data_IF_730256810212
#
_entry.id   IF_730256810212
#
_cell.length_a   1.000
_cell.length_b   1.000
_cell.length_c   1.000
_cell.angle_alpha   90.00
_cell.angle_beta   90.00
_cell.angle_gamma   90.00
#
_symmetry.space_group_name_H-M   'P 1'
#
loop_
_entity.id
_entity.type
_entity.pdbx_description
1 polymer ?
#
# COMPACT_ATOMS: atom_id res chain seq x y z
N UNK A 1 -10.38 -13.93 23.24
CA UNK A 1 -8.96 -13.55 22.94
C UNK A 1 -8.78 -12.72 21.74
N UNK A 2 -8.11 -11.80 21.85
CA UNK A 2 -7.72 -11.14 20.41
C UNK A 2 -6.35 -10.45 20.30
N UNK A 3 -5.31 -11.01 19.79
CA UNK A 3 -4.05 -10.51 19.25
C UNK A 3 -3.86 -9.71 18.65
N UNK A 4 -2.62 -9.02 18.56
CA UNK A 4 -2.47 -7.73 17.88
C UNK A 4 -1.51 -7.91 16.66
N UNK A 5 -1.21 -7.07 15.86
CA UNK A 5 0.19 -6.89 14.71
C UNK A 5 0.77 -5.80 15.28
N UNK A 6 2.33 -5.42 15.05
CA UNK A 6 2.77 -4.64 15.33
C UNK A 6 4.13 -4.16 14.22
N UNK A 7 4.90 -3.43 13.98
CA UNK A 7 5.82 -3.05 13.36
C UNK A 7 6.14 -1.53 13.30
N UNK A 8 6.77 -1.71 12.73
CA UNK A 8 7.34 -0.23 12.02
C UNK A 8 7.56 0.14 10.83
N UNK A 9 7.35 1.56 10.36
CA UNK A 9 7.25 1.78 8.61
C UNK A 9 8.36 3.29 9.20
N UNK A 10 9.07 2.68 7.47
CA UNK A 10 10.73 4.03 7.33
C UNK A 10 10.78 4.13 5.62
N UNK A 11 10.92 5.04 5.39
CA UNK A 11 11.15 5.41 3.96
C UNK A 11 12.40 4.35 3.85
N UNK A 12 12.63 5.12 2.13
CA UNK A 12 13.35 3.93 1.70
C UNK A 12 15.11 4.24 2.15
N UNK A 13 15.47 5.48 2.78
CA UNK A 13 16.57 5.45 3.58
C UNK A 13 16.66 5.06 4.77
N UNK A 14 15.77 4.19 5.15
CA UNK A 14 15.66 3.86 6.58
C UNK A 14 15.26 5.02 7.96
N UNK A 15 14.52 6.26 7.56
CA UNK A 15 14.12 7.19 7.83
C UNK A 15 12.50 7.05 8.51
N UNK A 16 12.47 6.56 9.70
CA UNK A 16 11.20 6.52 10.56
C UNK A 16 9.77 7.60 9.90
N UNK A 17 8.63 6.77 9.36
CA UNK A 17 7.54 7.26 9.32
C UNK A 17 6.28 7.46 10.19
N UNK A 18 6.11 8.64 10.32
CA UNK A 18 5.41 9.13 11.42
C UNK A 18 3.91 9.40 10.64
N UNK A 19 2.45 9.26 11.02
CA UNK A 19 0.96 9.47 10.13
C UNK A 19 1.03 8.86 9.19
N UNK A 20 1.65 7.51 8.98
CA UNK A 20 1.35 6.22 7.95
C UNK A 20 0.38 5.88 8.53
N UNK A 21 -1.05 5.36 7.47
CA UNK A 21 -1.97 4.57 7.93
C UNK A 21 -1.73 3.18 7.50
N UNK A 22 -1.95 2.16 8.78
CA UNK A 22 -1.59 0.64 8.48
C UNK A 22 -3.35 0.02 8.51
N UNK A 23 -3.33 -0.61 7.91
CA UNK A 23 -4.57 -1.05 7.68
C UNK A 23 -4.68 -2.63 7.67
N UNK A 24 -6.11 -2.92 8.02
CA UNK A 24 -5.95 -4.62 8.28
C UNK A 24 -6.96 -5.39 7.65
N UNK A 25 -7.06 -5.79 6.88
CA UNK A 25 -7.88 -6.38 5.99
C UNK A 25 -8.15 -8.27 6.44
N UNK A 26 -8.76 -8.95 7.02
CA UNK A 26 -9.35 -10.04 7.27
C UNK A 26 -9.45 -10.88 5.56
N UNK A 27 -8.49 -11.81 5.40
CA UNK A 27 -9.02 -12.67 4.29
C UNK A 27 -10.50 -13.30 4.17
N UNK A 28 -11.03 -12.68 2.80
CA UNK A 28 -12.03 -13.27 2.61
C UNK A 28 -13.21 -11.88 3.03
N UNK A 29 -12.91 -10.95 3.63
CA UNK A 29 -13.32 -10.08 4.03
C UNK A 29 -13.60 -9.16 3.25
N UNK A 30 -14.90 -8.30 2.58
CA UNK A 30 -14.89 -7.40 1.67
C UNK A 30 -14.57 -5.85 2.49
N UNK A 31 -14.27 -5.64 3.61
CA UNK A 31 -14.01 -4.69 4.17
C UNK A 31 -12.88 -4.64 4.85
N UNK A 32 -11.78 -3.37 5.39
CA UNK A 32 -10.67 -2.48 6.01
C UNK A 32 -11.15 -2.75 7.26
N UNK A 33 -10.94 -3.52 8.63
CA UNK A 33 -10.64 -2.94 9.88
C UNK A 33 -10.51 -1.79 10.25
N UNK A 34 -10.99 -0.91 10.99
CA UNK A 34 -10.17 0.42 11.48
C UNK A 34 -8.76 0.06 11.60
N UNK A 35 -7.80 1.08 10.80
CA UNK A 35 -6.20 1.17 10.99
C UNK A 35 -5.86 1.90 11.94
N UNK A 36 -4.75 1.80 12.66
CA UNK A 36 -3.75 3.03 13.17
C UNK A 36 -2.75 3.76 12.46
N UNK A 37 -2.53 4.83 12.89
CA UNK A 37 -1.32 5.28 12.55
C UNK A 37 -0.14 5.16 13.28
N UNK A 38 0.71 5.53 12.53
CA UNK A 38 2.40 5.18 12.82
C UNK A 38 2.96 6.28 13.86
N UNK A 39 3.20 6.01 15.22
CA UNK A 39 4.12 7.18 15.53
C UNK A 39 4.78 8.36 15.12
N UNK A 40 5.36 9.17 15.56
CA UNK A 40 6.62 9.73 15.29
C UNK A 40 7.86 9.10 15.42
N UNK A 41 8.24 7.82 15.43
CA UNK A 41 9.32 7.19 15.68
C UNK A 41 9.13 5.82 14.31
N UNK A 42 8.22 5.65 13.87
CA UNK A 42 7.55 5.07 12.51
C UNK A 42 6.25 3.84 13.22
N UNK A 43 6.35 3.94 14.58
CA UNK A 43 6.10 2.28 15.52
C UNK A 43 4.48 2.57 15.21
N UNK A 44 4.04 1.73 15.26
CA UNK A 44 2.32 0.89 15.06
C UNK A 44 2.30 -0.34 15.93
N UNK A 45 0.78 -0.43 16.47
CA UNK A 45 0.08 -1.27 16.68
C UNK A 45 -1.19 -1.74 16.66
N UNK A 46 -1.69 -2.11 16.38
CA UNK A 46 -2.72 -2.72 16.07
C UNK A 46 -3.42 -3.77 16.96
N UNK A 47 -4.31 -3.42 18.08
CA UNK A 47 -5.19 -4.33 18.80
C UNK A 47 -6.33 -4.89 18.26
N UNK A 48 -6.63 -5.62 19.02
CA UNK A 48 -8.27 -6.56 19.12
C UNK A 48 -8.28 -7.51 17.67
N UNK A 49 -7.21 -8.15 16.87
CA UNK A 49 -7.42 -8.61 15.78
C UNK A 49 -7.76 -9.82 16.33
N UNK A 50 -8.81 -10.65 15.48
CA UNK A 50 -9.59 -11.82 16.13
C UNK A 50 -8.59 -12.68 15.34
N UNK A 51 -8.74 -14.07 16.01
CA UNK A 51 -7.73 -15.36 15.12
C UNK A 51 -8.45 -14.99 13.60
N UNK A 52 -7.13 -15.94 13.04
CA UNK A 52 -7.11 -15.49 11.71
C UNK A 52 -6.37 -15.35 10.42
N UNK A 53 -6.49 -15.26 9.21
CA UNK A 53 -5.61 -14.94 8.37
C UNK A 53 -6.14 -12.91 7.85
N UNK A 54 -5.00 -12.67 8.10
CA UNK A 54 -4.69 -10.80 7.85
C UNK A 54 -4.00 -10.39 7.07
N UNK A 55 -4.26 -9.44 6.00
CA UNK A 55 -3.47 -8.38 5.31
C UNK A 55 -3.24 -7.01 5.60
N UNK A 56 -2.25 -7.01 5.53
CA UNK A 56 -1.81 -5.44 6.12
C UNK A 56 -1.20 -4.58 4.73
N UNK A 57 -2.14 -3.37 4.64
CA UNK A 57 -2.05 -2.36 4.26
C UNK A 57 -1.06 -1.71 4.97
N UNK A 58 -0.28 -0.51 4.09
CA UNK A 58 0.92 0.51 4.49
C UNK A 58 0.09 1.69 3.66
N UNK A 59 -0.33 2.73 3.98
CA UNK A 59 -0.69 3.65 3.02
C UNK A 59 -1.36 4.94 3.69
N UNK A 60 -1.91 5.74 2.69
CA UNK A 60 -2.54 7.19 3.04
C UNK A 60 -3.64 6.88 3.86
N UNK A 61 -3.93 7.37 4.41
CA UNK A 61 -5.70 7.08 5.32
C UNK A 61 -6.65 8.33 4.17
N UNK A 62 -7.60 7.63 3.22
CA UNK A 62 -8.41 8.36 2.65
C UNK A 62 -9.34 8.81 3.80
N UNK A 63 -9.53 8.26 5.18
CA UNK A 63 -10.57 8.76 6.24
C UNK A 63 -9.74 9.78 6.90
N UNK A 64 -8.26 10.17 6.39
CA UNK A 64 -7.67 11.43 7.45
C UNK A 64 -6.69 12.29 6.63
N UNK A 65 -7.28 12.96 5.90
CA UNK A 65 -7.05 13.89 5.08
C UNK A 65 -5.28 14.95 5.87
N UNK A 66 -4.25 14.52 5.26
CA UNK A 66 -3.32 15.28 5.09
C UNK A 66 -1.85 14.89 6.14
N UNK A 67 -1.96 13.16 6.56
CA UNK A 67 -0.97 12.58 6.82
C UNK A 67 -0.24 11.56 6.02
N UNK A 68 0.82 10.98 5.25
CA UNK A 68 1.28 10.10 5.09
C UNK A 68 0.80 10.80 2.94
N UNK A 69 0.22 11.52 2.82
CA UNK A 69 0.10 12.21 1.36
C UNK A 69 0.70 12.29 0.00
N UNK A 70 2.02 12.01 0.48
CA UNK A 70 3.37 12.01 -0.40
C UNK A 70 3.83 10.38 -0.85
N UNK A 71 3.23 9.36 -0.15
CA UNK A 71 3.81 7.68 0.03
C UNK A 71 2.94 7.11 -0.94
N UNK A 72 3.69 6.30 -1.77
CA UNK A 72 2.62 5.10 -2.15
C UNK A 72 2.32 4.17 -1.29
N UNK A 73 1.09 3.54 -1.02
CA UNK A 73 0.56 2.35 -0.41
C UNK A 73 1.61 1.64 -1.03
N UNK A 74 1.24 0.44 0.04
CA UNK A 74 2.20 -1.08 -0.05
C UNK A 74 1.21 -1.62 1.10
N UNK A 75 1.08 -3.27 0.60
CA UNK A 75 0.97 -4.21 1.10
C UNK A 75 1.75 -5.13 1.86
N UNK A 76 2.27 -5.47 2.50
CA UNK A 76 3.11 -6.44 3.45
C UNK A 76 3.79 -7.28 2.81
N UNK A 77 5.19 -7.27 2.96
CA UNK A 77 6.32 -7.97 2.71
C UNK A 77 6.81 -7.55 1.11
N UNK A 78 6.25 -6.05 1.03
CA UNK A 78 6.25 -5.06 -0.45
C UNK A 78 5.91 -5.55 -1.45
N UNK A 79 4.39 -5.90 -0.82
CA UNK A 79 3.87 -6.44 -2.57
C UNK A 79 2.99 -5.40 -3.32
N UNK A 80 2.58 -5.08 -3.90
CA UNK A 80 2.10 -3.83 -4.51
C UNK A 80 0.61 -4.04 -5.35
N UNK A 81 -0.05 -5.67 -4.34
CA UNK A 81 -1.35 -5.76 -4.14
C UNK A 81 -1.57 -6.71 -3.31
N UNK A 82 -2.81 -6.22 -2.81
CA UNK A 82 -3.62 -7.56 -1.55
C UNK A 82 -3.43 -8.94 -2.42
N UNK A 83 -3.63 -9.47 -3.01
CA UNK A 83 -2.93 -10.67 -3.79
C UNK A 83 -1.93 -11.43 -3.64
N UNK A 84 -0.48 -10.27 -3.90
CA UNK A 84 0.49 -11.06 -3.90
C UNK A 84 0.76 -10.67 -2.47
N UNK A 85 0.43 -10.13 -1.83
CA UNK A 85 0.52 -9.75 -0.16
C UNK A 85 0.16 -11.38 0.64
N UNK A 86 1.45 -11.29 1.54
CA UNK A 86 1.42 -12.97 2.61
C UNK A 86 0.53 -12.71 3.72
N UNK A 87 -0.07 -13.75 3.76
CA UNK A 87 -1.46 -13.34 5.19
C UNK A 87 -0.31 -13.74 6.35
N UNK A 88 -0.89 -12.72 7.11
CA UNK A 88 -0.52 -13.15 8.76
C UNK A 88 -1.34 -13.73 9.24
N UNK A 89 -0.99 -15.00 9.75
CA UNK A 89 -1.93 -15.72 11.07
C UNK A 89 -2.19 -15.63 12.44
N UNK A 90 -3.11 -14.90 13.00
CA UNK A 90 -3.26 -14.73 14.48
C UNK A 90 -4.16 -15.96 14.81
N UNK A 91 -3.42 -16.66 16.12
CA UNK A 91 -3.66 -17.94 17.14
C UNK A 91 -4.30 -17.48 18.71
N UNK A 92 -5.43 -17.20 18.62
CA UNK A 92 -5.61 -16.71 19.87
C UNK A 92 -5.47 -15.24 20.11
N UNK A 93 -4.35 -15.07 20.78
CA UNK A 93 -4.78 -13.85 21.78
C UNK A 93 -2.54 -13.62 21.07
N UNK A 94 -2.40 -14.09 20.52
CA UNK A 94 -1.33 -13.78 19.64
C UNK A 94 -0.79 -12.50 19.25
N UNK A 95 0.35 -12.10 19.85
CA UNK A 95 1.28 -10.58 19.47
C UNK A 95 1.84 -11.02 18.26
N UNK A 96 1.87 -10.75 17.09
CA UNK A 96 2.20 -11.11 16.04
C UNK A 96 3.46 -9.38 16.02
N UNK A 97 4.83 -9.47 15.69
CA UNK A 97 5.58 -8.45 15.48
C UNK A 97 6.46 -8.56 14.38
N UNK A 98 7.56 -7.90 14.25
CA UNK A 98 8.36 -6.91 13.07
C UNK A 98 7.34 -7.40 11.46
N UNK A 99 6.04 -6.61 11.70
CA UNK A 99 5.43 -6.63 10.63
C UNK A 99 5.90 -5.23 9.58
N UNK A 100 7.49 -5.00 9.18
CA UNK A 100 7.40 -3.75 8.81
C UNK A 100 7.27 -3.57 7.47
N UNK A 101 7.38 -2.07 7.11
CA UNK A 101 7.28 -1.62 5.73
C UNK A 101 8.47 -0.51 5.45
N UNK A 102 8.75 -0.47 4.24
CA UNK A 102 9.38 0.83 3.76
C UNK A 102 8.79 1.16 2.54
N UNK A 103 8.36 2.41 3.08
CA UNK A 103 7.29 2.79 1.97
C UNK A 103 8.39 4.08 0.65
N UNK A 104 8.01 3.93 -0.34
CA UNK A 104 8.63 4.28 -1.82
C UNK A 104 7.36 6.30 -1.80
N UNK A 105 8.70 6.84 -0.92
CA UNK A 105 7.86 8.27 -1.36
C UNK A 105 7.32 8.34 -2.97
N UNK A 106 6.03 8.71 -2.97
CA UNK A 106 5.24 8.97 -4.38
C UNK A 106 5.60 10.56 -5.01
N UNK A 107 6.30 10.35 -5.61
CA UNK A 107 6.72 11.28 -6.76
C UNK A 107 5.43 12.08 -7.12
N UNK A 108 5.58 13.59 -6.67
CA UNK A 108 4.31 14.48 -7.53
C UNK A 108 5.04 14.32 -8.99
N UNK A 109 4.02 13.56 -10.16
CA UNK A 109 3.90 13.06 -11.22
C UNK A 109 3.88 14.23 -12.22
N UNK A 110 5.46 14.47 -11.90
CA UNK A 110 5.93 15.14 -13.54
C UNK A 110 6.40 14.03 -13.94
N UNK A 111 5.91 13.12 -14.26
CA UNK A 111 6.59 12.05 -15.63
C UNK A 111 6.33 12.49 -17.07
N UNK A 112 7.32 12.88 -17.91
CA UNK A 112 7.20 12.30 -18.81
C UNK A 112 7.31 11.04 -19.84
N UNK A 113 5.77 10.36 -20.08
CA UNK A 113 6.28 9.02 -20.38
C UNK A 113 6.83 9.01 -21.71
N UNK A 114 8.45 8.49 -21.61
CA UNK A 114 9.51 8.48 -22.82
C UNK A 114 9.26 6.89 -23.50
N UNK A 115 8.49 6.96 -24.26
CA UNK A 115 8.56 5.60 -25.14
C UNK A 115 9.95 5.57 -25.62
N UNK A 116 10.48 4.52 -25.38
CA UNK A 116 11.91 4.60 -25.89
C UNK A 116 11.93 4.78 -27.56
N UNK A 117 12.35 5.77 -27.84
CA UNK A 117 12.59 5.96 -29.26
C UNK A 117 12.25 7.78 -29.89
N UNK A 118 11.37 8.54 -29.19
CA UNK A 118 11.69 9.90 -29.46
C UNK A 118 11.52 11.09 -28.10
N UNK A 119 12.64 12.08 -28.01
CA UNK A 119 12.52 12.89 -26.57
C UNK A 119 11.81 14.01 -27.17
N UNK A 120 10.72 13.64 -27.16
CA UNK A 120 9.48 14.84 -27.27
C UNK A 120 8.90 14.70 -26.11
N UNK A 121 8.21 15.45 -25.00
CA UNK A 121 7.38 15.55 -23.75
C UNK A 121 6.13 16.19 -24.33
N UNK A 122 5.09 15.19 -23.82
CA UNK A 122 4.02 15.07 -24.18
C UNK A 122 3.15 15.75 -22.90
N UNK A 123 2.74 17.10 -22.95
CA UNK A 123 2.06 17.53 -22.22
C UNK A 123 0.12 16.93 -21.86
N UNK A 124 0.10 16.02 -21.44
CA UNK A 124 -1.34 15.50 -21.04
C UNK A 124 -1.76 15.23 -20.11
N UNK A 125 -2.99 16.07 -19.73
CA UNK A 125 -3.68 15.60 -18.08
C UNK A 125 -3.57 13.50 -18.22
N UNK A 126 -2.74 12.94 -16.84
CA UNK A 126 -2.69 11.71 -17.05
C UNK A 126 -4.15 10.96 -16.01
N UNK A 127 -4.54 10.47 -16.67
CA UNK A 127 -5.96 9.94 -15.82
C UNK A 127 -5.66 8.56 -15.98
N UNK A 128 -5.23 8.16 -14.45
CA UNK A 128 -4.56 6.51 -14.17
C UNK A 128 -5.92 5.83 -14.71
N UNK A 129 -5.87 5.09 -15.31
CA UNK A 129 -6.64 3.33 -15.36
C UNK A 129 -5.73 2.23 -15.17
N UNK A 130 -6.70 1.83 -13.74
CA UNK A 130 -5.55 0.36 -13.71
C UNK A 130 -6.12 -0.51 -14.26
N UNK A 131 -5.10 -1.06 -14.98
CA UNK A 131 -5.77 -1.93 -16.08
C UNK A 131 -6.48 -3.46 -15.64
N UNK A 132 -7.64 -3.79 -15.96
CA UNK A 132 -7.64 -5.26 -16.56
C UNK A 132 -8.28 -5.80 -17.52
N UNK A 133 -7.39 -6.77 -17.75
CA UNK A 133 -7.70 -7.99 -19.08
C UNK A 133 -6.72 -7.40 -20.55
N UNK A 134 -6.00 -8.41 -20.49
CA UNK A 134 -5.62 -8.85 -22.00
C UNK A 134 -6.53 -8.90 -23.12
N UNK A 135 -6.60 -8.23 -24.13
CA UNK A 135 -7.83 -8.71 -24.78
C UNK A 135 -6.99 -8.07 -25.95
N UNK A 136 -6.07 -8.57 -26.98
CA UNK A 136 -5.43 -8.83 -28.13
C UNK A 136 -6.44 -7.95 -29.40
N UNK A 137 -6.21 -6.61 -29.28
CA UNK A 137 -6.75 -6.47 -30.86
C UNK A 137 -5.72 -5.49 -32.15
N UNK A 138 -5.53 -6.28 -33.11
CA UNK A 138 -5.21 -5.98 -34.06
C UNK A 138 -5.12 -4.22 -34.59
N UNK A 139 -4.12 -3.52 -34.80
CA UNK A 139 -4.68 -1.66 -35.74
C UNK A 139 -4.40 -2.27 -37.22
N UNK A 140 -5.52 -2.23 -37.60
CA UNK A 140 -5.84 -2.09 -39.27
C UNK A 140 -5.88 -0.41 -39.62
N UNK A 141 -5.12 -0.13 -39.84
CA UNK A 141 -5.04 1.24 -40.53
C UNK A 141 -5.59 1.26 -41.84
N UNK A 142 -6.90 1.97 -41.89
CA UNK A 142 -7.29 2.26 -43.30
C UNK A 142 -7.17 4.09 -43.31
N UNK A 143 -6.86 4.45 -44.39
CA UNK A 143 -7.02 5.74 -45.15
C UNK A 143 -8.06 6.53 -44.76
#
# INVERSE_FOLDING_TARGET
>A
MAGSISGTVADANGGPLGGIAVNTRQVGARAFEPGVETDSAGHYTIPDLGPGQWKVEFGVSTELPGRGANYLPEWYDNQPTEAAAAAITIMGDEAVTGIDAALAQGGTMSGTITEEGNPAPLSSCVSVSTGQGAEDYTAQTLD
#
